data_IF_442566699442
#
_entry.id   IF_442566699442
#
_cell.length_a   1.000
_cell.length_b   1.000
_cell.length_c   1.000
_cell.angle_alpha   90.00
_cell.angle_beta   90.00
_cell.angle_gamma   90.00
#
_symmetry.space_group_name_H-M   'P 1'
#
loop_
_entity.id
_entity.type
_entity.pdbx_description
1 polymer ?
#
# COMPACT_ATOMS: atom_id res chain seq x y z
N UNK A 1 -7.49 6.87 -24.35
CA UNK A 1 -6.98 6.02 -23.63
C UNK A 1 -7.44 6.13 -22.14
N UNK A 2 -9.26 5.70 -21.72
CA UNK A 2 -9.71 5.67 -20.78
C UNK A 2 -9.92 4.35 -20.13
N UNK A 3 -9.19 3.21 -20.11
CA UNK A 3 -9.30 1.60 -20.41
C UNK A 3 -7.67 1.26 -19.55
N UNK A 4 -6.62 2.16 -19.59
CA UNK A 4 -5.40 1.80 -18.36
C UNK A 4 -5.90 1.85 -16.91
N UNK A 5 -7.02 2.44 -16.26
CA UNK A 5 -6.88 2.83 -15.04
C UNK A 5 -8.49 4.01 -14.94
N UNK A 6 -8.56 4.56 -14.34
CA UNK A 6 -9.52 5.26 -13.55
C UNK A 6 -9.04 6.86 -13.76
N UNK A 7 -10.44 7.78 -14.45
CA UNK A 7 -9.76 8.94 -14.69
C UNK A 7 -9.22 9.57 -13.12
N UNK A 8 -8.73 10.96 -13.63
CA UNK A 8 -8.46 11.72 -12.10
C UNK A 8 -9.55 12.03 -11.33
N UNK A 9 -10.43 12.57 -11.88
CA UNK A 9 -11.42 12.63 -10.77
C UNK A 9 -12.11 11.23 -10.00
N UNK A 10 -12.15 10.37 -10.58
CA UNK A 10 -12.32 9.06 -10.10
C UNK A 10 -11.54 8.59 -8.88
N UNK A 11 -10.26 8.14 -9.69
CA UNK A 11 -9.05 8.27 -9.01
C UNK A 11 -9.34 9.21 -7.33
N UNK A 12 -9.11 10.53 -7.13
CA UNK A 12 -9.06 11.37 -6.10
C UNK A 12 -10.27 10.71 -5.39
N UNK A 13 -11.77 10.54 -6.02
CA UNK A 13 -12.85 9.83 -4.86
C UNK A 13 -13.01 8.64 -4.58
N UNK A 14 -11.81 7.75 -5.36
CA UNK A 14 -11.50 6.39 -4.30
C UNK A 14 -10.42 6.81 -3.24
N UNK A 15 -9.63 7.57 -3.82
CA UNK A 15 -8.63 7.91 -2.56
C UNK A 15 -8.85 8.37 -1.13
N UNK A 16 -10.09 9.26 -1.70
CA UNK A 16 -10.70 9.90 -0.48
C UNK A 16 -11.53 8.93 0.20
N UNK A 17 -12.38 8.18 -0.64
CA UNK A 17 -13.22 6.69 0.07
C UNK A 17 -11.88 5.84 1.35
N UNK A 18 -11.09 5.50 0.05
CA UNK A 18 -10.19 4.76 1.40
C UNK A 18 -9.67 5.53 2.62
N UNK A 19 -9.04 6.70 2.14
CA UNK A 19 -8.59 7.61 3.62
C UNK A 19 -9.66 7.48 4.45
N UNK A 20 -10.59 8.31 3.99
CA UNK A 20 -11.84 8.12 4.95
C UNK A 20 -12.30 6.80 6.30
N UNK A 21 -12.51 5.53 5.03
CA UNK A 21 -12.54 4.32 5.66
C UNK A 21 -11.38 3.92 6.73
N UNK A 22 -10.05 4.58 6.15
CA UNK A 22 -8.92 4.29 7.50
C UNK A 22 -9.51 5.18 8.63
N UNK A 23 -10.03 6.08 8.43
CA UNK A 23 -10.05 7.33 9.60
C UNK A 23 -11.09 6.79 9.82
N UNK A 24 -12.28 6.18 9.79
CA UNK A 24 -13.37 5.43 10.60
C UNK A 24 -12.95 4.19 11.43
N UNK A 25 -12.30 3.25 10.79
CA UNK A 25 -11.21 2.41 11.59
C UNK A 25 -10.67 2.61 12.54
N UNK A 26 -9.98 3.61 12.49
CA UNK A 26 -8.72 4.36 13.82
C UNK A 26 -9.74 4.58 14.60
N UNK A 27 -10.98 5.66 14.87
CA UNK A 27 -11.70 6.03 15.05
C UNK A 27 -12.91 5.07 16.55
N UNK A 28 -12.41 4.02 15.65
CA UNK A 28 -13.47 2.59 16.44
C UNK A 28 -12.52 2.06 17.80
N UNK A 29 -11.12 2.18 17.76
CA UNK A 29 -10.43 1.27 17.97
C UNK A 29 -9.74 2.03 19.80
N UNK A 30 -10.33 3.34 19.63
CA UNK A 30 -10.34 4.12 21.15
C UNK A 30 -8.72 4.33 21.12
N UNK A 31 -8.30 5.03 19.95
CA UNK A 31 -6.83 5.40 20.44
C UNK A 31 -5.62 4.51 20.44
N UNK A 32 -5.65 3.44 20.67
CA UNK A 32 -4.77 2.74 21.18
C UNK A 32 -4.00 1.89 20.07
N UNK A 33 -4.81 1.73 19.15
CA UNK A 33 -4.19 1.74 17.27
C UNK A 33 -4.15 2.42 16.46
N UNK A 34 -3.68 3.21 15.29
CA UNK A 34 -4.03 3.74 14.28
C UNK A 34 -3.93 2.71 13.01
N UNK A 35 -5.40 2.77 12.04
CA UNK A 35 -4.97 2.27 10.92
C UNK A 35 -5.24 2.99 9.69
N UNK A 36 -3.74 2.53 9.14
CA UNK A 36 -3.48 2.69 7.84
C UNK A 36 -4.06 2.40 6.72
N UNK A 37 -4.73 2.51 5.40
CA UNK A 37 -4.86 1.81 4.33
C UNK A 37 -4.04 2.27 3.50
N UNK A 38 -2.98 1.20 3.30
CA UNK A 38 -2.38 1.00 2.12
C UNK A 38 -2.35 0.51 0.60
N UNK A 39 -1.29 0.59 -0.14
CA UNK A 39 -1.18 -0.31 -1.16
C UNK A 39 -1.91 0.33 -2.75
N UNK A 40 -2.01 -1.00 -3.59
CA UNK A 40 -2.49 -0.26 -4.70
C UNK A 40 -3.95 0.22 -4.84
N UNK A 41 -5.30 -0.01 -3.44
CA UNK A 41 -6.13 0.64 -3.03
C UNK A 41 -6.19 1.94 -2.53
N UNK A 42 -5.28 2.34 -1.71
CA UNK A 42 -4.85 3.64 -1.18
C UNK A 42 -4.24 4.16 -2.12
N UNK A 43 -3.57 3.73 -3.01
CA UNK A 43 -2.88 4.81 -4.22
C UNK A 43 -3.87 4.73 -5.27
N UNK A 44 -5.51 4.62 -5.54
CA UNK A 44 -6.58 4.57 -6.28
C UNK A 44 -6.41 3.99 -7.76
N UNK A 45 -5.38 2.68 -7.63
CA UNK A 45 -4.85 2.15 -8.82
C UNK A 45 -5.84 0.87 -9.12
N UNK A 46 -5.85 0.20 -8.48
CA UNK A 46 -6.67 -1.42 -8.37
C UNK A 46 -7.91 -1.17 -8.44
N UNK A 47 -8.88 -2.28 -8.90
CA UNK A 47 -9.86 -1.97 -8.98
C UNK A 47 -10.48 -2.50 -8.09
N UNK A 48 -12.01 -2.72 -7.86
CA UNK A 48 -12.45 -2.77 -6.54
C UNK A 48 -12.29 -4.46 -5.80
N UNK A 49 -12.56 -5.44 -7.15
CA UNK A 49 -12.68 -6.64 -6.75
C UNK A 49 -11.11 -7.29 -7.26
N UNK A 50 -10.47 -6.63 -7.59
CA UNK A 50 -8.87 -7.14 -8.28
C UNK A 50 -7.82 -6.65 -6.94
N UNK A 51 -6.65 -7.51 -6.30
CA UNK A 51 -6.55 -7.10 -5.17
C UNK A 51 -6.62 -7.08 -4.24
N UNK A 52 -5.74 -8.12 -3.21
CA UNK A 52 -5.74 -7.78 -1.24
C UNK A 52 -6.08 -6.27 -1.19
N UNK A 53 -6.32 -6.06 0.17
CA UNK A 53 -6.33 -4.95 0.86
C UNK A 53 -4.90 -4.97 1.76
N UNK A 54 -4.40 -3.82 1.97
CA UNK A 54 -3.06 -3.46 2.20
C UNK A 54 -3.69 -2.52 3.54
N UNK A 55 -3.42 -3.30 4.79
CA UNK A 55 -3.67 -2.16 5.86
C UNK A 55 -2.08 -2.03 6.99
N UNK A 56 -2.07 -1.45 7.54
CA UNK A 56 -1.12 -1.06 8.04
C UNK A 56 -1.68 -0.66 9.99
N UNK A 57 -1.32 -0.97 11.13
CA UNK A 57 -1.74 -1.68 12.32
C UNK A 57 -0.79 -0.88 13.02
N UNK A 58 -0.60 0.22 13.28
CA UNK A 58 0.41 1.31 13.96
C UNK A 58 -0.40 1.58 15.65
N UNK A 59 0.52 0.67 16.73
CA UNK A 59 0.65 1.02 17.96
C UNK A 59 0.76 2.60 18.20
N UNK A 60 0.06 2.79 19.13
CA UNK A 60 0.05 4.53 19.73
C UNK A 60 0.73 4.91 21.08
N UNK A 61 0.86 3.71 21.96
CA UNK A 61 1.81 3.63 23.41
C UNK A 61 3.08 3.35 22.66
N UNK A 62 3.78 3.56 21.92
CA UNK A 62 5.47 3.45 21.42
C UNK A 62 5.69 3.71 20.67
N UNK A 63 7.01 4.84 20.84
CA UNK A 63 7.46 5.69 19.41
C UNK A 63 8.96 4.69 19.71
N UNK A 64 9.43 5.35 18.27
CA UNK A 64 11.04 4.93 17.83
C UNK A 64 11.23 6.04 18.18
N UNK A 65 13.05 5.96 18.06
CA UNK A 65 13.56 7.44 17.86
C UNK A 65 15.14 6.99 17.51
N UNK A 66 15.30 7.40 16.12
CA UNK A 66 16.64 7.87 15.50
C UNK A 66 17.67 8.09 16.35
N UNK A 67 17.37 8.99 17.66
CA UNK A 67 18.50 9.19 18.81
C UNK A 67 17.83 9.50 19.62
N UNK A 68 18.49 9.37 20.71
CA UNK A 68 17.77 9.45 22.40
C UNK A 68 17.32 10.68 22.73
N UNK A 69 18.38 12.08 22.04
CA UNK A 69 18.08 13.12 22.46
C UNK A 69 16.67 13.49 22.54
N UNK A 70 15.66 12.98 21.74
CA UNK A 70 14.10 13.61 21.88
C UNK A 70 13.05 12.61 22.76
N UNK A 71 14.06 11.74 23.57
CA UNK A 71 13.36 10.68 24.36
C UNK A 71 12.74 11.37 25.52
N UNK A 72 12.84 12.73 25.65
CA UNK A 72 12.32 13.35 26.61
C UNK A 72 11.15 14.67 26.41
N UNK A 73 10.89 14.51 24.78
CA UNK A 73 9.97 15.15 24.52
C UNK A 73 8.79 14.76 24.15
N UNK A 74 8.62 13.32 24.67
CA UNK A 74 7.46 12.64 24.53
C UNK A 74 6.82 11.83 25.99
N UNK A 75 5.64 12.04 26.39
CA UNK A 75 4.90 11.59 27.79
C UNK A 75 5.00 10.13 28.13
N UNK A 76 4.99 10.63 29.48
CA UNK A 76 6.02 9.51 30.35
C UNK A 76 5.08 8.16 30.03
N UNK A 77 3.70 7.94 29.63
CA UNK A 77 3.02 7.03 29.59
C UNK A 77 3.73 6.42 27.96
N UNK A 78 4.29 6.79 27.10
CA UNK A 78 4.70 6.32 25.80
C UNK A 78 5.90 5.72 26.01
N UNK A 79 6.22 4.29 25.69
CA UNK A 79 7.24 3.46 25.63
C UNK A 79 8.02 3.76 24.44
N UNK A 80 9.46 4.12 24.91
CA UNK A 80 10.66 5.02 23.55
C UNK A 80 11.53 3.67 23.71
N UNK A 81 11.50 3.65 22.31
CA UNK A 81 12.70 2.52 22.00
C UNK A 81 13.32 3.65 21.08
N UNK A 82 14.94 3.18 21.17
CA UNK A 82 15.83 4.10 20.55
C UNK A 82 16.41 3.24 19.01
N UNK A 83 16.46 3.27 17.99
CA UNK A 83 17.22 2.92 16.78
C UNK A 83 18.77 2.19 17.10
N UNK A 84 19.50 0.76 16.62
CA UNK A 84 20.39 0.84 16.78
C UNK A 84 20.71 -0.02 14.95
N UNK A 85 21.28 1.05 14.41
CA UNK A 85 21.44 0.79 13.36
C UNK A 85 23.02 -0.56 12.72
N UNK A 86 24.15 -0.09 14.04
CA UNK A 86 25.18 -0.50 13.81
C UNK A 86 24.90 -1.94 13.26
N UNK A 87 25.75 -2.50 12.27
CA UNK A 87 25.87 -3.70 11.72
C UNK A 87 24.47 -4.29 11.43
N UNK A 88 23.69 -3.62 10.67
CA UNK A 88 22.25 -3.58 10.51
C UNK A 88 22.55 -3.14 8.96
N UNK A 89 21.76 -4.00 7.92
CA UNK A 89 21.68 -3.45 6.66
C UNK A 89 20.58 -2.28 6.28
N UNK A 90 21.29 -1.64 5.32
CA UNK A 90 20.30 -0.32 5.11
C UNK A 90 19.18 -0.23 5.18
N UNK A 91 18.11 1.01 5.46
CA UNK A 91 16.89 0.89 5.99
C UNK A 91 16.66 -0.14 6.57
N UNK A 92 17.25 -0.84 7.39
CA UNK A 92 17.04 -2.08 8.76
C UNK A 92 17.42 -1.36 9.76
N UNK A 93 17.08 -1.72 11.08
CA UNK A 93 17.77 -1.15 12.50
C UNK A 93 17.54 -2.31 13.35
N UNK A 94 17.93 -2.48 14.89
CA UNK A 94 17.92 -2.99 15.71
C UNK A 94 17.17 -1.90 16.87
N UNK A 95 15.89 -2.02 17.84
CA UNK A 95 15.23 -1.32 18.54
C UNK A 95 15.38 -1.77 19.91
N UNK A 96 16.03 -0.68 20.58
CA UNK A 96 16.96 -0.93 21.71
C UNK A 96 15.62 -0.23 23.18
N UNK A 97 15.51 -0.81 24.08
CA UNK A 97 14.31 0.21 25.28
C UNK A 97 15.32 1.13 25.98
N UNK A 98 14.74 2.43 25.87
CA UNK A 98 15.51 3.46 26.30
C UNK A 98 14.20 3.99 27.81
N UNK A 99 12.96 3.63 27.11
CA UNK A 99 12.03 4.07 28.29
C UNK A 99 10.91 3.08 28.32
N UNK A 100 10.64 2.19 29.47
CA UNK A 100 9.49 1.40 29.19
C UNK A 100 8.33 2.60 29.74
N UNK A 101 7.57 3.36 28.96
CA UNK A 101 5.94 3.93 29.56
C UNK A 101 5.58 3.43 30.52
N UNK A 102 4.69 4.01 30.90
CA UNK A 102 3.63 3.53 32.13
C UNK A 102 2.27 2.85 31.70
N UNK A 103 1.85 2.78 31.00
CA UNK A 103 1.00 1.88 29.71
C UNK A 103 1.56 1.18 28.92
N UNK A 104 2.23 0.34 29.62
CA UNK A 104 2.67 -1.04 28.76
C UNK A 104 1.77 -1.45 27.57
N UNK A 105 2.23 -1.75 26.69
CA UNK A 105 1.73 -2.54 25.50
C UNK A 105 2.17 -3.96 25.25
N UNK A 106 1.14 -4.75 26.18
CA UNK A 106 1.46 -6.33 25.98
C UNK A 106 2.28 -6.97 25.29
N UNK A 107 1.99 -6.33 24.10
CA UNK A 107 2.90 -7.19 22.59
C UNK A 107 3.89 -6.91 22.41
N UNK A 108 4.59 -5.54 22.85
CA UNK A 108 5.63 -4.76 22.66
C UNK A 108 6.74 -5.49 24.16
N UNK A 109 6.00 -5.23 25.10
CA UNK A 109 7.05 -6.01 26.66
C UNK A 109 6.77 -7.42 26.38
N UNK A 110 6.02 -8.42 25.84
CA UNK A 110 6.47 -9.42 25.93
C UNK A 110 7.35 -9.81 24.91
N UNK A 111 7.71 -9.09 24.06
CA UNK A 111 8.54 -9.10 22.69
C UNK A 111 10.01 -8.93 23.13
N UNK A 112 10.49 -8.23 24.27
CA UNK A 112 11.97 -7.74 24.60
C UNK A 112 12.15 -8.99 24.90
N UNK A 113 14.00 -8.47 24.18
CA UNK A 113 14.74 -9.95 25.00
C UNK A 113 16.35 -9.08 25.06
N UNK A 114 16.93 -9.90 26.04
CA UNK A 114 18.33 -9.29 26.42
C UNK A 114 19.47 -9.70 25.33
N UNK A 115 20.07 -8.41 25.23
CA UNK A 115 21.44 -8.55 23.74
C UNK A 115 22.69 -9.12 24.25
N UNK A 116 22.54 -9.63 25.32
CA UNK A 116 23.79 -10.07 26.20
C UNK A 116 24.53 -9.51 26.73
N UNK A 117 24.11 -8.28 26.53
CA UNK A 117 25.41 -7.03 26.94
C UNK A 117 24.42 -6.38 28.27
N UNK A 118 22.97 -6.95 28.85
CA UNK A 118 22.75 -6.18 30.19
C UNK A 118 20.68 -5.19 29.49
N UNK A 119 21.11 -5.29 27.97
CA UNK A 119 20.25 -4.49 26.97
C UNK A 119 18.85 -4.94 26.73
N UNK A 120 17.86 -4.52 26.54
CA UNK A 120 16.50 -5.15 26.02
C UNK A 120 16.12 -4.04 24.45
N UNK A 121 16.44 -5.42 23.96
CA UNK A 121 16.07 -5.37 22.41
C UNK A 121 14.43 -5.78 22.53
N UNK A 122 13.98 -5.21 21.05
CA UNK A 122 12.60 -5.70 20.66
C UNK A 122 13.27 -6.76 19.45
N UNK A 123 12.40 -7.65 20.10
CA UNK A 123 12.34 -9.04 18.71
C UNK A 123 11.26 -8.55 18.01
N UNK A 124 11.78 -8.66 16.60
CA UNK A 124 10.52 -8.77 15.30
C UNK A 124 9.71 -9.97 15.20
N UNK A 125 10.74 -10.85 15.18
CA UNK A 125 9.75 -12.51 15.49
C UNK A 125 9.38 -12.84 16.71
N UNK A 126 9.76 -12.24 17.88
CA UNK A 126 8.53 -12.56 19.05
C UNK A 126 7.54 -11.50 18.96
N UNK A 127 7.65 -10.30 18.47
CA UNK A 127 7.05 -9.42 18.28
C UNK A 127 5.27 -10.26 17.45
N UNK A 128 6.00 -10.34 16.31
CA UNK A 128 5.09 -11.41 15.34
C UNK A 128 4.04 -12.31 15.77
N UNK A 129 4.81 -12.62 16.30
CA UNK A 129 4.55 -13.97 17.02
C UNK A 129 3.20 -13.88 17.92
N UNK A 130 3.44 -12.75 19.06
CA UNK A 130 2.36 -12.66 19.34
C UNK A 130 1.00 -12.33 18.60
N UNK A 131 1.00 -11.17 17.28
CA UNK A 131 -0.52 -11.23 16.23
C UNK A 131 -0.62 -12.31 15.84
N UNK A 132 0.08 -13.31 15.25
CA UNK A 132 0.29 -14.58 14.68
C UNK A 132 -0.45 -15.61 14.93
N UNK A 133 -0.85 -15.53 16.75
CA UNK A 133 -1.76 -16.18 17.47
C UNK A 133 -2.59 -15.53 18.18
N UNK A 134 -3.33 -14.04 17.21
CA UNK A 134 -4.68 -13.85 18.31
C UNK A 134 -5.64 -14.24 17.08
N UNK A 135 -6.70 -14.99 17.77
CA UNK A 135 -7.80 -15.61 17.59
C UNK A 135 -8.70 -14.31 16.92
N UNK A 136 -8.89 -14.74 15.85
CA UNK A 136 -9.92 -13.69 14.55
C UNK A 136 -11.09 -14.43 14.45
N UNK A 137 -12.07 -13.88 14.18
CA UNK A 137 -13.77 -14.61 14.59
C UNK A 137 -13.76 -15.58 13.24
N UNK A 138 -14.70 -16.69 13.42
CA UNK A 138 -14.68 -17.41 13.08
C UNK A 138 -15.07 -18.16 11.61
N UNK A 139 -15.02 -16.96 10.99
CA UNK A 139 -15.57 -16.67 9.47
C UNK A 139 -13.91 -16.22 8.94
N UNK A 140 -12.86 -15.90 10.01
CA UNK A 140 -11.69 -15.27 9.42
C UNK A 140 -10.68 -16.65 9.00
N UNK A 141 -10.16 -17.10 7.63
CA UNK A 141 -9.26 -17.54 7.89
C UNK A 141 -7.24 -17.07 7.56
N UNK A 142 -6.71 -16.99 8.48
CA UNK A 142 -5.62 -16.95 8.64
C UNK A 142 -4.54 -17.47 7.76
N UNK A 143 -3.70 -16.97 6.68
CA UNK A 143 -2.57 -17.94 5.84
C UNK A 143 -1.22 -17.19 6.67
N UNK A 144 -0.65 -18.55 6.02
CA UNK A 144 1.19 -18.06 6.47
C UNK A 144 1.77 -16.66 6.06
N UNK A 145 2.58 -16.34 7.15
CA UNK A 145 3.38 -15.18 7.22
C UNK A 145 3.66 -15.02 5.72
N UNK A 146 3.93 -13.61 5.05
CA UNK A 146 4.37 -12.84 3.91
C UNK A 146 5.22 -11.90 4.13
N UNK A 147 6.35 -11.98 4.52
CA UNK A 147 7.44 -10.81 5.18
C UNK A 147 6.94 -10.12 5.94
N UNK A 148 6.49 -8.80 6.26
CA UNK A 148 5.72 -8.84 7.68
C UNK A 148 4.11 -8.47 7.52
N UNK A 149 3.78 -9.01 6.61
CA UNK A 149 2.13 -8.96 6.94
C UNK A 149 1.87 -10.59 7.07
N UNK A 150 0.50 -10.11 7.63
CA UNK A 150 -0.18 -11.92 8.18
C UNK A 150 -1.82 -11.39 7.19
N UNK A 151 -1.23 -12.80 6.17
CA UNK A 151 -2.75 -12.25 4.96
C UNK A 151 -3.71 -13.25 5.64
N UNK A 152 -5.09 -12.69 5.60
CA UNK A 152 -6.14 -13.40 5.63
C UNK A 152 -7.60 -13.21 4.62
N UNK A 153 -8.27 -14.46 4.93
CA UNK A 153 -9.41 -14.31 3.88
C UNK A 153 -10.82 -14.19 4.68
N UNK A 154 -11.45 -13.37 4.69
CA UNK A 154 -12.96 -13.38 5.13
C UNK A 154 -13.78 -13.45 4.04
N UNK A 155 -14.99 -14.70 4.51
CA UNK A 155 -15.95 -14.90 3.82
C UNK A 155 -15.38 -15.84 2.64
N UNK A 156 -14.36 -16.03 2.34
CA UNK A 156 -13.77 -17.09 1.25
C UNK A 156 -13.18 -16.11 0.24
N UNK A 157 -13.96 -14.64 0.12
CA UNK A 157 -13.46 -14.25 -1.34
C UNK A 157 -12.58 -12.59 -0.92
N UNK A 158 -12.68 -11.88 0.15
CA UNK A 158 -11.92 -11.11 0.89
C UNK A 158 -10.78 -11.21 1.34
N UNK A 159 -9.30 -10.65 0.76
CA UNK A 159 -8.21 -10.91 1.33
C UNK A 159 -7.96 -9.72 1.42
N UNK A 160 -7.01 -9.68 2.62
CA UNK A 160 -6.56 -8.90 3.03
C UNK A 160 -4.81 -9.12 4.11
N UNK A 161 -3.77 -8.28 3.43
CA UNK A 161 -2.53 -8.44 3.68
C UNK A 161 -2.87 -7.45 5.37
N UNK A 162 -2.54 -7.21 6.74
CA UNK A 162 -2.40 -6.99 7.66
C UNK A 162 -0.69 -6.88 8.04
N UNK A 163 -0.18 -5.32 8.51
CA UNK A 163 1.14 -5.14 9.01
C UNK A 163 0.97 -4.62 10.26
N UNK A 164 1.55 -5.06 11.04
CA UNK A 164 1.57 -4.45 12.52
C UNK A 164 3.00 -3.45 12.90
N UNK A 165 2.78 -2.18 12.99
CA UNK A 165 4.19 -1.45 12.98
C UNK A 165 4.29 -0.17 13.88
N UNK A 166 5.69 0.30 14.37
CA UNK A 166 5.61 1.40 15.61
C UNK A 166 6.26 2.35 14.59
N UNK A 167 5.12 3.47 15.04
CA UNK A 167 5.85 5.47 15.03
C UNK A 167 7.13 5.33 15.06
N UNK A 168 8.32 5.63 13.86
CA UNK A 168 9.24 6.21 13.90
C UNK A 168 9.59 7.53 13.43
N UNK A 169 9.99 8.36 14.84
CA UNK A 169 10.71 9.81 14.66
C UNK A 169 12.46 9.63 13.72
N UNK A 170 12.55 9.44 12.95
CA UNK A 170 13.81 9.51 12.23
C UNK A 170 14.03 10.88 11.10
N UNK A 171 14.44 12.43 11.55
CA UNK A 171 14.70 13.39 10.95
C UNK A 171 15.89 13.36 10.17
N UNK A 172 16.69 12.63 10.74
CA UNK A 172 17.97 12.70 9.51
C UNK A 172 17.96 11.90 8.12
N UNK A 173 17.31 10.34 8.40
CA UNK A 173 16.55 9.75 7.30
C UNK A 173 15.90 10.77 5.91
N UNK A 174 15.01 11.44 6.44
CA UNK A 174 13.86 11.84 5.89
C UNK A 174 14.70 13.68 5.91
N UNK A 175 15.25 13.97 6.31
CA UNK A 175 16.53 15.50 5.93
C UNK A 175 17.10 14.93 4.83
N UNK A 176 17.99 13.79 4.89
CA UNK A 176 18.84 13.84 3.67
C UNK A 176 17.90 13.23 2.38
N UNK A 177 16.80 12.14 2.53
CA UNK A 177 15.58 12.24 1.34
C UNK A 177 15.02 13.74 1.17
N UNK A 178 15.08 14.80 2.05
CA UNK A 178 14.11 15.90 1.37
C UNK A 178 15.64 16.92 0.97
N UNK A 179 16.57 17.01 1.34
CA UNK A 179 17.37 17.39 0.72
C UNK A 179 18.10 17.12 -0.60
N UNK A 180 17.07 15.93 -1.32
CA UNK A 180 18.06 15.48 -2.59
C UNK A 180 17.58 17.00 -3.76
N UNK A 181 18.64 16.59 -4.85
CA UNK A 181 18.14 17.98 -5.51
C UNK A 181 17.27 17.60 -6.92
N UNK A 182 16.06 17.79 -6.82
CA UNK A 182 15.25 17.38 -7.83
C UNK A 182 14.23 18.73 -7.86
N UNK A 183 13.29 18.29 -9.30
CA UNK A 183 12.21 19.44 -9.71
C UNK A 183 11.02 18.71 -9.22
N UNK A 184 10.92 17.78 -9.17
CA UNK A 184 9.60 16.49 -8.59
C UNK A 184 10.20 15.29 -7.43
N UNK A 185 9.16 15.35 -6.54
CA UNK A 185 7.93 16.15 -6.13
C UNK A 185 8.51 17.60 -6.17
N UNK A 186 6.67 18.69 -5.68
CA UNK A 186 7.00 19.84 -5.52
C UNK A 186 7.60 19.79 -3.85
N UNK A 187 7.97 21.33 -3.55
CA UNK A 187 8.57 21.14 -2.39
C UNK A 187 7.72 21.10 -1.46
N UNK A 188 6.42 21.96 -1.36
CA UNK A 188 5.13 21.23 -0.63
C UNK A 188 5.03 19.87 0.03
N UNK A 189 4.94 19.10 -1.18
CA UNK A 189 5.14 17.61 -1.42
C UNK A 189 6.00 17.35 -0.46
N UNK A 190 7.18 17.25 -0.95
CA UNK A 190 8.58 17.07 0.11
C UNK A 190 8.20 17.33 1.75
N UNK A 191 7.89 18.40 1.90
CA UNK A 191 7.53 18.88 3.36
C UNK A 191 6.38 18.35 4.10
N UNK A 192 5.55 17.84 2.91
CA UNK A 192 4.56 17.34 4.02
C UNK A 192 4.86 15.65 4.13
N UNK A 193 5.38 15.10 2.83
CA UNK A 193 6.18 13.58 2.94
C UNK A 193 7.17 13.69 4.39
N UNK A 194 7.74 14.79 4.64
CA UNK A 194 8.52 15.05 5.86
C UNK A 194 7.67 14.76 7.28
N UNK A 195 6.86 15.10 7.10
CA UNK A 195 5.92 15.51 8.41
C UNK A 195 5.01 14.13 8.05
N UNK A 196 4.64 13.68 7.76
CA UNK A 196 4.10 12.68 7.86
C UNK A 196 5.06 11.31 8.79
N UNK A 197 6.26 11.34 8.53
CA UNK A 197 7.17 10.55 9.39
C UNK A 197 7.06 9.56 9.12
N UNK A 198 7.87 8.49 9.70
CA UNK A 198 7.93 6.74 9.42
C UNK A 198 7.43 6.04 10.07
N UNK A 199 7.45 4.53 9.61
CA UNK A 199 7.32 3.43 10.50
C UNK A 199 8.48 2.58 10.19
N UNK A 200 8.54 1.14 11.44
CA UNK A 200 8.92 0.18 11.35
C UNK A 200 7.80 -0.97 11.47
N UNK A 201 8.59 -2.00 10.27
CA UNK A 201 7.88 -2.95 10.29
C UNK A 201 8.41 -4.69 10.83
N UNK A 202 7.85 -5.04 11.61
CA UNK A 202 8.59 -6.26 12.30
C UNK A 202 9.16 -7.31 11.39
N UNK A 203 9.92 -7.00 9.83
CA UNK A 203 11.01 -7.91 9.45
C UNK A 203 12.21 -7.63 8.99
N UNK A 204 13.23 -8.55 9.92
CA UNK A 204 14.92 -8.68 9.45
C UNK A 204 15.16 -8.71 8.10
N UNK A 205 15.91 -8.42 7.77
CA UNK A 205 17.01 -8.58 6.70
C UNK A 205 17.18 -9.61 5.94
N UNK A 206 16.74 -10.55 5.10
CA UNK A 206 17.07 -12.08 4.94
C UNK A 206 18.82 -12.22 4.92
N UNK A 207 18.85 -13.51 5.68
CA UNK A 207 20.48 -13.54 5.95
C UNK A 207 21.34 -12.79 6.96
N UNK A 208 20.85 -11.82 7.59
CA UNK A 208 21.23 -10.75 8.56
C UNK A 208 21.84 -11.93 9.92
N UNK A 209 22.55 -12.46 10.34
CA UNK A 209 23.06 -12.73 12.06
C UNK A 209 21.72 -12.23 12.84
N UNK A 210 21.01 -11.03 12.71
CA UNK A 210 20.43 -10.25 13.58
C UNK A 210 18.65 -10.32 13.44
N UNK A 211 18.79 -11.16 11.97
CA UNK A 211 17.26 -10.96 11.29
C UNK A 211 15.91 -11.07 12.33
N UNK A 212 15.74 -11.96 13.55
CA UNK A 212 14.87 -12.30 14.24
C UNK A 212 14.23 -10.50 15.01
N UNK A 213 15.54 -9.95 15.52
CA UNK A 213 15.60 -8.30 16.02
C UNK A 213 15.41 -7.18 15.16
N UNK A 214 15.61 -7.55 13.94
CA UNK A 214 16.14 -6.57 13.13
C UNK A 214 14.37 -6.09 12.63
N UNK A 215 14.21 -4.77 12.58
CA UNK A 215 13.16 -4.21 11.76
C UNK A 215 13.46 -2.79 10.79
N UNK A 216 12.61 -3.21 9.92
CA UNK A 216 12.21 -2.29 8.38
C UNK A 216 11.61 -0.76 8.59
N UNK A 217 12.41 -0.27 8.10
CA UNK A 217 11.78 1.40 7.64
C UNK A 217 10.89 1.63 6.36
N UNK A 218 9.84 1.73 6.92
CA UNK A 218 8.94 2.04 5.60
C UNK A 218 8.28 3.26 5.87
N UNK A 219 7.97 3.99 4.81
CA UNK A 219 7.51 5.31 4.30
C UNK A 219 5.95 5.18 3.91
N UNK A 220 4.86 4.09 4.12
CA UNK A 220 3.69 4.17 3.59
C UNK A 220 3.15 5.37 3.66
N UNK A 221 3.05 6.09 4.68
CA UNK A 221 1.93 7.71 4.08
C UNK A 221 2.22 8.42 3.37
N UNK A 222 3.89 8.27 3.67
CA UNK A 222 4.89 9.06 2.44
C UNK A 222 4.65 9.01 1.08
N UNK A 223 4.55 7.73 1.19
CA UNK A 223 4.84 6.99 -0.15
C UNK A 223 3.62 7.00 -1.05
N UNK A 224 2.15 7.11 -0.35
CA UNK A 224 0.72 7.80 -0.84
C UNK A 224 0.93 8.53 -1.30
N UNK A 225 1.49 9.81 -0.39
CA UNK A 225 1.29 11.15 -0.62
C UNK A 225 1.77 11.75 -2.34
N UNK A 226 3.14 10.77 -2.14
CA UNK A 226 3.92 10.73 -3.54
C UNK A 226 3.61 10.07 -4.60
N UNK A 227 3.15 8.94 -4.65
CA UNK A 227 2.07 8.38 -5.63
C UNK A 227 1.18 9.24 -6.08
N UNK A 228 -0.08 10.09 -4.56
CA UNK A 228 -1.11 11.04 -5.56
C UNK A 228 -0.63 12.05 -5.85
N UNK A 229 0.32 12.55 -6.23
CA UNK A 229 1.11 13.56 -7.04
C UNK A 229 1.47 13.50 -8.57
N UNK A 230 1.73 12.07 -8.66
CA UNK A 230 1.98 11.62 -9.82
C UNK A 230 1.10 11.74 -10.81
N UNK A 231 1.04 12.22 -12.16
CA UNK A 231 0.05 12.48 -12.88
C UNK A 231 0.47 11.47 -13.80
N UNK A 232 -1.28 11.73 -14.57
CA UNK A 232 -2.25 10.91 -15.23
C UNK A 232 -1.03 10.16 -16.37
N UNK A 233 0.20 10.46 -17.24
CA UNK A 233 1.52 9.72 -17.82
C UNK A 233 1.92 8.66 -16.96
N UNK A 234 3.03 9.04 -15.78
CA UNK A 234 3.37 8.37 -14.87
C UNK A 234 2.52 7.76 -14.24
N UNK A 235 1.17 7.46 -13.73
CA UNK A 235 0.13 6.38 -13.60
C UNK A 235 -0.42 5.24 -14.42
N UNK A 236 -0.15 5.69 -15.59
CA UNK A 236 -0.41 4.84 -16.72
C UNK A 236 0.88 4.07 -17.03
N UNK A 237 2.10 4.40 -16.84
CA UNK A 237 3.55 4.09 -16.99
C UNK A 237 3.23 2.76 -16.06
N UNK A 238 2.86 3.45 -14.87
CA UNK A 238 3.09 2.41 -13.60
C UNK A 238 2.01 1.14 -13.31
N UNK A 239 0.74 0.95 -14.45
CA UNK A 239 -0.22 0.19 -14.84
C UNK A 239 0.01 -1.16 -16.10
N UNK A 240 1.11 0.13 -16.64
CA UNK A 240 1.81 -0.68 -17.82
C UNK A 240 2.73 -1.53 -17.61
N UNK A 241 3.34 -0.97 -16.80
CA UNK A 241 4.99 -2.09 -16.07
C UNK A 241 3.91 -3.27 -15.04
N UNK A 242 2.85 -2.61 -14.56
CA UNK A 242 2.57 -3.88 -13.55
C UNK A 242 1.50 -5.24 -14.53
N UNK A 243 1.21 -4.74 -15.70
CA UNK A 243 0.53 -5.35 -17.13
C UNK A 243 1.59 -6.53 -17.48
N UNK A 244 3.25 -5.75 -17.41
CA UNK A 244 4.06 -6.51 -18.54
C UNK A 244 4.26 -7.64 -17.37
N UNK A 245 4.81 -7.17 -16.32
CA UNK A 245 5.32 -8.17 -14.67
C UNK A 245 4.03 -9.08 -14.72
N UNK A 246 2.65 -9.08 -15.01
CA UNK A 246 1.90 -10.04 -14.53
C UNK A 246 1.65 -10.67 -16.09
N UNK A 247 1.79 -10.46 -17.24
CA UNK A 247 0.92 -10.84 -18.40
C UNK A 247 2.23 -11.34 -19.50
N UNK A 248 3.64 -11.23 -18.73
CA UNK A 248 4.14 -11.44 -20.49
C UNK A 248 5.65 -12.18 -19.42
N UNK A 249 6.31 -11.07 -18.20
CA UNK A 249 6.76 -12.11 -17.15
C UNK A 249 6.58 -13.09 -16.42
N UNK A 250 5.25 -13.08 -15.65
CA UNK A 250 4.70 -14.21 -15.40
C UNK A 250 5.45 -14.61 -14.10
N UNK A 251 5.74 -13.96 -13.11
CA UNK A 251 6.45 -14.57 -11.83
C UNK A 251 5.52 -15.65 -11.46
N UNK A 252 6.51 -16.88 -10.78
CA UNK A 252 6.28 -17.83 -10.17
C UNK A 252 5.97 -17.59 -8.79
N UNK A 253 6.43 -16.81 -7.99
CA UNK A 253 6.27 -16.32 -6.83
C UNK A 253 6.24 -15.04 -6.19
N UNK A 254 6.30 -14.56 -5.18
CA UNK A 254 6.68 -12.77 -5.03
C UNK A 254 7.32 -12.59 -5.27
N UNK A 255 8.50 -12.73 -6.56
CA UNK A 255 9.53 -12.65 -7.36
C UNK A 255 9.22 -10.88 -7.50
N UNK A 256 10.51 -9.96 -7.09
CA UNK A 256 10.33 -8.45 -8.27
C UNK A 256 8.61 -7.87 -8.23
N UNK A 257 7.93 -7.47 -6.85
CA UNK A 257 6.87 -7.16 -6.45
C UNK A 257 6.64 -5.65 -7.69
N UNK A 258 5.28 -5.36 -7.23
CA UNK A 258 4.68 -4.54 -7.87
C UNK A 258 5.19 -2.90 -7.05
N UNK A 259 5.84 -3.02 -5.43
CA UNK A 259 6.46 -2.29 -5.03
C UNK A 259 8.02 -1.70 -5.78
N UNK A 260 9.10 -2.70 -6.24
CA UNK A 260 9.88 -2.44 -7.28
C UNK A 260 9.65 -1.63 -8.64
N UNK A 261 8.61 -1.91 -8.95
CA UNK A 261 7.77 -1.30 -10.23
C UNK A 261 7.36 0.06 -9.95
N UNK A 262 6.80 0.13 -8.81
CA UNK A 262 6.92 1.66 -7.93
C UNK A 262 7.65 2.49 -8.16
N UNK A 263 9.33 1.97 -7.43
CA UNK A 263 10.26 2.71 -6.80
C UNK A 263 10.95 3.30 -8.11
N UNK A 264 10.49 2.05 -9.94
CA UNK A 264 11.45 2.75 -11.05
C UNK A 264 10.75 4.11 -11.74
N UNK A 265 8.98 3.97 -11.14
CA UNK A 265 8.27 5.03 -12.06
C UNK A 265 8.67 6.52 -10.57
N UNK A 266 8.93 6.10 -9.54
CA UNK A 266 9.44 7.21 -8.80
C UNK A 266 10.06 7.76 -9.19
N UNK A 267 11.47 7.09 -9.48
CA UNK A 267 12.80 7.64 -10.19
C UNK A 267 13.04 8.03 -11.92
N UNK A 268 12.03 7.65 -11.93
CA UNK A 268 11.95 8.41 -13.59
C UNK A 268 11.07 9.46 -13.48
N UNK A 269 10.31 9.87 -12.83
CA UNK A 269 9.41 11.36 -12.31
C UNK A 269 10.63 12.11 -11.77
N UNK A 270 11.35 11.96 -11.15
CA UNK A 270 12.24 12.53 -10.24
C UNK A 270 13.40 13.00 -10.86
N UNK A 271 13.95 12.23 -12.01
CA UNK A 271 14.99 12.34 -12.86
C UNK A 271 14.80 12.98 -14.37
N UNK A 272 13.61 13.46 -14.41
CA UNK A 272 12.53 13.76 -15.71
C UNK A 272 11.98 15.30 -15.74
N UNK A 273 11.93 16.06 -16.68
CA UNK A 273 11.43 16.92 -16.58
C UNK A 273 9.76 16.84 -16.71
N UNK A 274 8.54 17.42 -15.56
CA UNK A 274 7.39 16.93 -15.97
C UNK A 274 6.94 17.36 -17.17
N UNK A 275 7.30 18.40 -17.48
CA UNK A 275 6.73 18.49 -19.56
C UNK A 275 6.64 17.21 -19.97
N UNK A 276 7.22 16.25 -19.90
CA UNK A 276 7.83 15.29 -21.01
C UNK A 276 7.06 14.39 -20.42
N UNK A 277 5.96 14.17 -19.90
CA UNK A 277 5.31 13.18 -19.65
C UNK A 277 3.52 13.27 -19.84
N UNK A 278 3.33 13.27 -21.30
CA UNK A 278 2.12 13.32 -21.97
C UNK A 278 1.83 12.02 -22.70
N UNK A 279 -0.11 12.29 -22.92
CA UNK A 279 0.32 10.55 -23.10
C UNK A 279 0.61 10.26 -24.35
N UNK A 280 1.07 11.18 -25.27
CA UNK A 280 1.97 10.75 -26.82
C UNK A 280 3.16 10.49 -26.06
N UNK A 281 3.86 10.59 -24.98
CA UNK A 281 5.51 9.92 -24.46
C UNK A 281 5.07 8.39 -23.80
N UNK A 282 3.83 8.27 -23.78
CA UNK A 282 3.67 7.38 -22.51
C UNK A 282 4.61 5.68 -23.51
N UNK A 283 4.30 5.54 -24.16
CA UNK A 283 5.21 4.30 -24.95
C UNK A 283 6.61 4.16 -24.73
N UNK A 284 7.60 6.18 -25.06
CA UNK A 284 9.01 6.07 -24.64
C UNK A 284 9.21 5.65 -23.31
N UNK A 285 8.25 6.42 -22.25
CA UNK A 285 8.05 5.69 -21.14
C UNK A 285 7.76 4.48 -20.35
N UNK A 286 7.54 3.76 -20.89
CA UNK A 286 7.26 2.60 -20.91
C UNK A 286 8.52 1.49 -21.41
N UNK A 287 9.65 1.97 -22.40
CA UNK A 287 10.29 1.54 -22.94
C UNK A 287 11.28 1.55 -21.87
N UNK A 288 11.86 2.91 -21.57
CA UNK A 288 12.16 3.61 -20.59
C UNK A 288 12.09 2.72 -18.82
N UNK A 289 10.92 2.79 -18.75
CA UNK A 289 10.93 1.91 -17.45
C UNK A 289 11.25 0.24 -17.27
N UNK A 290 10.72 -0.24 -18.62
CA UNK A 290 11.50 -1.30 -19.44
C UNK A 290 12.99 -1.72 -18.78
N UNK A 291 13.87 -0.33 -19.43
CA UNK A 291 15.15 -0.35 -19.74
C UNK A 291 16.27 -0.58 -18.26
N UNK A 292 14.80 0.03 -17.39
CA UNK A 292 15.30 0.59 -15.97
C UNK A 292 15.39 -0.78 -15.34
N UNK A 293 13.94 -1.21 -15.18
CA UNK A 293 13.82 -2.74 -15.25
C UNK A 293 15.12 -3.94 -14.99
N UNK A 294 15.50 -3.80 -16.72
CA UNK A 294 16.22 -4.68 -16.96
C UNK A 294 17.69 -4.60 -16.18
N UNK A 295 18.05 -3.18 -16.46
CA UNK A 295 19.51 -2.58 -15.63
C UNK A 295 19.36 -3.00 -14.45
N UNK A 296 18.33 -2.56 -13.48
CA UNK A 296 18.36 -3.49 -12.03
C UNK A 296 18.47 -5.02 -11.97
N UNK A 297 18.06 -6.03 -12.59
CA UNK A 297 18.04 -7.25 -12.98
C UNK A 297 19.65 -7.72 -13.08
N UNK A 298 20.31 -7.01 -14.00
CA UNK A 298 21.45 -7.19 -14.47
C UNK A 298 22.06 -6.91 -13.50
N UNK A 299 22.14 -6.00 -12.94
CA UNK A 299 23.18 -5.40 -11.93
C UNK A 299 23.01 -5.41 -10.44
N UNK A 300 21.13 -6.11 -10.57
CA UNK A 300 21.19 -6.87 -8.96
C UNK A 300 20.68 -5.70 -8.30
N UNK A 301 20.78 -4.28 -8.44
CA UNK A 301 20.54 -2.94 -7.64
C UNK A 301 19.26 -2.19 -8.71
N UNK A 302 18.55 -2.21 -7.56
CA UNK A 302 17.18 -0.84 -7.33
C UNK A 302 17.59 -0.29 -6.13
N UNK A 303 17.55 1.17 -6.12
CA UNK A 303 17.75 1.90 -4.92
C UNK A 303 16.33 2.22 -4.51
N UNK A 304 15.98 1.85 -3.09
CA UNK A 304 14.77 2.62 -2.87
C UNK A 304 14.50 3.93 -2.69
N UNK A 305 13.46 4.79 -3.43
CA UNK A 305 13.63 5.68 -3.48
C UNK A 305 13.11 6.43 -2.55
N UNK A 306 13.15 6.28 -0.99
CA UNK A 306 12.79 6.87 0.01
C UNK A 306 14.55 6.94 0.95
N UNK A 307 14.83 5.53 0.97
CA UNK A 307 16.52 5.07 1.46
C UNK A 307 17.62 4.91 0.32
N UNK A 308 18.22 5.51 -0.17
CA UNK A 308 19.01 5.30 -2.09
C UNK A 308 19.79 3.70 -1.36
N UNK A 309 20.50 4.12 -0.36
CA UNK A 309 20.82 2.94 0.20
C UNK A 309 20.88 1.25 0.35
N UNK A 310 19.41 1.68 0.42
CA UNK A 310 18.52 0.39 0.85
C UNK A 310 18.37 -0.33 -0.91
N UNK A 311 18.87 -1.43 -1.04
CA UNK A 311 18.87 -2.25 -2.33
C UNK A 311 17.15 -3.29 -2.52
N UNK A 312 16.23 -2.86 -3.43
CA UNK A 312 15.38 -3.81 -3.62
C UNK A 312 15.43 -5.08 -3.98
N UNK A 313 16.54 -5.10 -5.40
CA UNK A 313 16.75 -6.55 -5.74
C UNK A 313 17.39 -7.27 -4.95
N UNK A 314 18.37 -6.80 -3.54
CA UNK A 314 18.85 -7.66 -2.84
C UNK A 314 17.61 -8.71 -1.83
N UNK A 315 16.56 -8.07 -1.61
CA UNK A 315 15.05 -8.95 -1.36
C UNK A 315 13.93 -9.80 -2.09
N UNK A 316 14.70 -9.50 -3.35
CA UNK A 316 13.58 -9.90 -4.47
C UNK A 316 13.11 -11.56 -4.72
N UNK A 317 14.19 -12.43 -3.93
CA UNK A 317 14.30 -13.69 -3.79
C UNK A 317 14.31 -14.35 -5.45
N UNK A 318 14.76 -13.58 -6.07
CA UNK A 318 14.47 -14.20 -7.55
C UNK A 318 15.63 -15.29 -7.81
N UNK A 319 15.23 -16.64 -8.59
CA UNK A 319 16.30 -17.22 -8.32
C UNK A 319 16.76 -16.96 -10.00
N UNK A 320 18.24 -17.62 -10.28
CA UNK A 320 18.96 -17.15 -11.56
C UNK A 320 18.59 -17.48 -12.72
N UNK A 321 17.72 -18.36 -12.91
CA UNK A 321 17.29 -18.94 -14.53
C UNK A 321 16.21 -17.98 -14.63
N UNK A 322 15.28 -18.22 -13.57
CA UNK A 322 14.49 -16.58 -13.59
C UNK A 322 15.07 -15.57 -14.32
N UNK A 323 15.87 -14.82 -13.62
CA UNK A 323 16.29 -13.52 -13.42
C UNK A 323 17.25 -13.58 -15.03
N UNK A 324 17.94 -14.25 -15.74
CA UNK A 324 18.36 -14.74 -17.42
C UNK A 324 17.30 -14.33 -18.28
N UNK A 325 16.09 -15.47 -17.57
CA UNK A 325 15.03 -15.13 -18.49
C UNK A 325 14.32 -14.15 -18.86
N UNK A 326 14.22 -13.31 -17.28
CA UNK A 326 13.51 -12.09 -17.52
C UNK A 326 14.28 -10.77 -18.56
N UNK A 327 15.36 -11.14 -17.78
CA UNK A 327 16.92 -10.04 -18.99
C UNK A 327 16.64 -10.43 -20.45
N UNK A 328 16.49 -11.46 -20.57
CA UNK A 328 16.01 -12.07 -21.91
C UNK A 328 14.83 -11.33 -22.73
N UNK A 329 13.96 -11.77 -22.08
CA UNK A 329 13.05 -11.29 -22.77
C UNK A 329 12.70 -9.48 -23.02
N UNK A 330 12.89 -8.91 -21.66
CA UNK A 330 12.78 -7.76 -21.46
C UNK A 330 13.71 -7.12 -23.02
N UNK A 331 14.89 -7.66 -22.83
CA UNK A 331 15.60 -7.26 -23.87
C UNK A 331 15.14 -7.20 -25.25
N UNK A 332 14.15 -8.39 -25.53
CA UNK A 332 13.60 -8.84 -27.10
C UNK A 332 12.50 -7.70 -26.91
N UNK A 333 11.55 -7.65 -26.05
CA UNK A 333 10.38 -6.22 -25.86
C UNK A 333 11.18 -4.92 -26.33
N UNK A 334 12.13 -4.44 -25.70
CA UNK A 334 13.08 -3.02 -26.12
C UNK A 334 13.43 -2.88 -27.33
N UNK A 335 14.09 -4.27 -28.19
CA UNK A 335 14.44 -4.41 -29.23
C UNK A 335 12.93 -4.16 -30.54
N UNK A 336 11.86 -4.59 -29.83
CA UNK A 336 10.57 -4.95 -30.55
C UNK A 336 10.21 -3.16 -30.55
N UNK A 337 10.47 -2.50 -29.63
CA UNK A 337 10.24 -0.71 -29.33
C UNK A 337 8.50 -0.76 -29.19
N UNK A 338 7.62 0.15 -29.63
CA UNK A 338 6.73 0.59 -29.56
C UNK A 338 5.09 -1.18 -29.79
N UNK A 339 5.66 -1.68 -30.31
CA UNK A 339 5.53 -2.72 -30.84
C UNK A 339 5.09 -4.29 -29.65
N UNK A 340 6.26 -3.90 -28.83
CA UNK A 340 6.08 -5.06 -27.72
C UNK A 340 4.88 -4.67 -27.10
N UNK A 341 3.66 -3.54 -26.93
CA UNK A 341 2.63 -3.51 -26.65
C UNK A 341 1.66 -4.68 -26.92
N UNK A 342 1.67 -4.97 -28.16
CA UNK A 342 0.93 -6.49 -28.66
C UNK A 342 1.10 -7.52 -27.99
N UNK A 343 2.38 -7.58 -27.28
CA UNK A 343 2.25 -8.45 -26.39
C UNK A 343 1.56 -8.75 -24.86
N UNK A 344 1.38 -7.84 -24.64
CA UNK A 344 -0.06 -7.15 -23.28
C UNK A 344 -1.66 -7.95 -23.35
N UNK A 345 -1.99 -9.07 -23.47
CA UNK A 345 -3.60 -9.27 -23.89
C UNK A 345 -4.26 -8.82 -23.30
N UNK A 346 -4.25 -8.04 -22.59
CA UNK A 346 -5.70 -6.46 -21.99
C UNK A 346 -5.85 -5.90 -23.36
N UNK A 347 -4.51 -5.52 -23.92
CA UNK A 347 -4.02 -4.41 -24.89
C UNK A 347 -4.38 -4.91 -26.61
N UNK A 348 -4.18 -5.76 -26.65
CA UNK A 348 -4.21 -6.89 -27.68
C UNK A 348 -6.32 -7.22 -28.16
N UNK A 349 -6.47 -7.31 -26.99
CA UNK A 349 -8.16 -7.61 -27.03
C UNK A 349 -9.30 -6.10 -26.78
N UNK A 350 -8.34 -5.43 -26.05
CA UNK A 350 -9.29 -3.68 -26.80
C UNK A 350 -8.89 -3.37 -27.88
N UNK A 351 -8.04 -3.59 -28.50
CA UNK A 351 -8.00 -3.08 -30.19
C UNK A 351 -8.65 -3.67 -30.96
N UNK A 352 -8.88 -4.80 -30.33
CA UNK A 352 -9.48 -5.64 -31.43
C UNK A 352 -10.94 -5.13 -30.87
N UNK A 353 -11.49 -5.07 -29.69
CA UNK A 353 -13.11 -5.25 -29.53
C UNK A 353 -13.81 -3.30 -29.18
N UNK A 354 -13.98 -2.48 -30.30
CA UNK A 354 -15.18 -1.90 -30.12
C UNK A 354 -15.98 -1.74 -31.26
N UNK A 355 -17.71 -2.20 -30.72
CA UNK A 355 -18.42 -1.29 -30.58
C UNK A 355 -18.90 -0.94 -29.29
N UNK A 356 -19.98 -0.23 -29.46
CA UNK A 356 -19.99 0.91 -28.01
C UNK A 356 -20.44 -0.12 -26.46
N UNK A 357 -20.72 -1.26 -26.51
CA UNK A 357 -21.05 -1.72 -25.06
C UNK A 357 -20.53 -1.51 -23.77
N UNK A 358 -19.20 -0.90 -23.57
CA UNK A 358 -18.15 -0.78 -22.85
C UNK A 358 -18.49 0.23 -22.25
N UNK A 359 -18.95 1.48 -23.37
CA UNK A 359 -19.38 2.84 -21.88
C UNK A 359 -20.07 2.82 -21.28
N UNK A 360 -21.07 1.85 -21.19
CA UNK A 360 -22.20 1.55 -19.87
C UNK A 360 -21.57 0.73 -18.77
N UNK A 361 -20.94 -0.07 -18.96
CA UNK A 361 -20.24 -0.90 -17.92
C UNK A 361 -19.51 -0.10 -17.69
N UNK A 362 -18.50 0.33 -17.92
CA UNK A 362 -17.58 1.47 -16.51
C UNK A 362 -18.26 2.54 -16.45
N UNK A 363 -19.73 3.01 -16.69
CA UNK A 363 -20.08 4.49 -16.11
C UNK A 363 -20.97 3.99 -14.64
N UNK A 364 -21.66 2.82 -14.72
CA UNK A 364 -22.39 2.16 -13.12
C UNK A 364 -21.56 1.23 -12.83
N UNK A 365 -20.15 1.04 -12.86
CA UNK A 365 -19.19 0.15 -12.09
C UNK A 365 -18.77 0.73 -10.96
N UNK A 366 -18.93 2.16 -11.21
CA UNK A 366 -18.10 3.09 -9.90
C UNK A 366 -19.59 2.76 -8.85
N UNK A 367 -20.52 3.28 -9.12
CA UNK A 367 -21.65 3.30 -7.76
C UNK A 367 -22.15 1.85 -7.62
N UNK A 368 -21.83 0.72 -8.05
CA UNK A 368 -21.83 -0.43 -7.29
C UNK A 368 -20.48 -0.87 -5.99
N UNK A 369 -19.58 -0.63 -6.88
CA UNK A 369 -17.76 -0.88 -6.00
C UNK A 369 -18.00 0.18 -4.61
N UNK A 370 -18.92 1.51 -5.10
CA UNK A 370 -19.22 2.55 -3.52
C UNK A 370 -20.21 1.88 -3.03
N UNK A 371 -20.94 1.47 -3.21
CA UNK A 371 -22.41 0.38 -2.24
C UNK A 371 -21.65 -1.01 -1.73
N UNK A 372 -20.42 -1.37 -2.20
CA UNK A 372 -19.66 -2.14 -1.67
C UNK A 372 -18.84 -1.85 -0.62
N UNK A 373 -18.01 -0.81 -0.94
CA UNK A 373 -17.18 -0.30 0.46
C UNK A 373 -18.29 0.30 1.60
N UNK A 374 -19.55 1.08 1.14
CA UNK A 374 -20.40 1.41 2.39
C UNK A 374 -20.72 0.27 3.29
N UNK A 375 -20.68 -1.09 2.40
CA UNK A 375 -21.35 -2.15 3.44
C UNK A 375 -20.12 -2.43 4.01
N UNK A 376 -19.00 -2.44 3.66
CA UNK A 376 -17.82 -2.71 4.33
C UNK A 376 -17.67 -1.66 5.50
N UNK A 377 -17.98 -0.54 5.26
CA UNK A 377 -18.07 0.33 6.38
C UNK A 377 -18.75 -0.31 7.57
N UNK A 378 -20.40 -0.31 6.97
CA UNK A 378 -21.09 -0.96 7.80
C UNK A 378 -21.12 -1.97 8.57
N UNK A 379 -20.47 -3.19 8.08
CA UNK A 379 -20.12 -4.31 8.59
C UNK A 379 -19.08 -4.30 9.66
N UNK A 380 -17.74 -3.56 9.42
CA UNK A 380 -17.20 -3.29 10.63
C UNK A 380 -17.28 -2.19 11.33
N UNK A 381 -18.76 -1.44 11.29
CA UNK A 381 -19.19 -0.67 12.39
C UNK A 381 -20.56 -1.21 13.47
N UNK A 382 -20.74 -2.97 12.94
CA UNK A 382 -21.69 -3.32 13.47
C UNK A 382 -20.89 -4.45 14.75
N UNK A 383 -19.77 -4.03 15.27
CA UNK A 383 -19.85 -4.36 16.66
C UNK A 383 -20.32 -3.68 17.86
N UNK A 384 -21.71 -3.82 18.28
CA UNK A 384 -22.73 -4.35 19.24
C UNK A 384 -23.81 -4.05 18.66
N UNK A 385 -24.31 -4.84 18.75
CA UNK A 385 -25.80 -5.34 18.17
C UNK A 385 -27.04 -4.58 18.70
N UNK A 386 -26.15 -3.66 19.63
CA UNK A 386 -27.07 -2.75 20.68
C UNK A 386 -26.53 -1.13 20.38
N UNK A 387 -25.80 -0.30 19.94
CA UNK A 387 -25.31 0.84 19.61
C UNK A 387 -25.97 1.42 18.70
N UNK A 388 -26.98 2.32 19.35
CA UNK A 388 -27.37 3.47 18.94
C UNK A 388 -26.56 4.24 18.60
N UNK A 389 -26.65 5.26 17.30
CA UNK A 389 -26.07 5.94 16.45
C UNK A 389 -26.16 7.50 17.41
N UNK A 390 -25.46 8.13 17.86
CA UNK A 390 -25.20 9.65 18.52
C UNK A 390 -25.95 10.52 17.00
N UNK A 391 -26.92 11.01 18.10
CA UNK A 391 -28.18 11.86 16.62
C UNK A 391 -26.82 13.58 16.53
N UNK A 392 -26.13 13.63 17.78
CA UNK A 392 -25.21 14.92 17.43
C UNK A 392 -24.24 14.68 16.13
N UNK A 393 -23.83 13.83 15.75
CA UNK A 393 -23.15 13.50 15.28
C UNK A 393 -23.63 14.30 13.56
N UNK A 394 -23.00 15.30 13.28
CA UNK A 394 -23.65 15.95 12.23
C UNK A 394 -22.93 15.18 10.91
N UNK A 395 -21.70 14.53 10.64
CA UNK A 395 -21.34 14.19 9.86
C UNK A 395 -21.56 12.85 9.49
N UNK A 396 -21.60 11.71 10.40
CA UNK A 396 -22.53 11.03 10.31
C UNK A 396 -23.74 11.03 9.74
N UNK A 397 -24.48 12.15 10.22
CA UNK A 397 -25.70 12.36 9.28
C UNK A 397 -25.55 12.47 8.43
N UNK A 398 -24.54 13.93 7.99
CA UNK A 398 -24.71 14.13 6.19
C UNK A 398 -23.63 12.70 5.58
N UNK A 399 -23.25 12.05 5.63
CA UNK A 399 -23.07 10.45 5.22
C UNK A 399 -24.71 10.11 4.73
N UNK A 400 -24.93 9.75 5.97
CA UNK A 400 -26.54 8.95 5.86
C UNK A 400 -26.90 9.57 4.65
N UNK A 401 -27.18 11.04 5.20
CA UNK A 401 -28.36 11.77 4.06
C UNK A 401 -27.99 11.95 2.53
N UNK A 402 -26.31 11.72 2.14
CA UNK A 402 -25.65 11.63 0.99
C UNK A 402 -26.01 10.04 0.56
N UNK A 403 -25.92 9.14 1.47
CA UNK A 403 -26.21 7.86 1.04
C UNK A 403 -27.58 8.02 0.53
N UNK A 404 -28.63 8.38 1.17
CA UNK A 404 -29.75 8.34 1.04
C UNK A 404 -30.03 9.05 -0.68
N UNK A 405 -29.59 9.82 -0.74
CA UNK A 405 -29.57 11.04 -1.89
C UNK A 405 -28.77 10.17 -3.37
N UNK A 406 -27.55 9.66 -2.71
CA UNK A 406 -27.08 8.80 -3.62
C UNK A 406 -27.87 7.57 -4.04
N UNK A 407 -28.24 6.44 -3.05
CA UNK A 407 -29.19 5.90 -3.17
C UNK A 407 -30.20 5.43 -4.06
N UNK A 408 -30.77 6.63 -3.89
CA UNK A 408 -31.98 7.33 -4.41
C UNK A 408 -31.82 7.75 -5.93
N UNK A 409 -30.85 8.49 -6.00
CA UNK A 409 -30.75 8.99 -7.55
C UNK A 409 -29.81 8.00 -8.31
N UNK A 410 -29.34 6.96 -8.07
CA UNK A 410 -28.54 5.42 -8.36
C UNK A 410 -29.87 4.70 -9.02
N UNK A 411 -30.59 4.33 -8.06
CA UNK A 411 -31.61 3.46 -8.30
C UNK A 411 -33.02 4.22 -9.21
N UNK A 412 -33.13 5.19 -9.16
CA UNK A 412 -34.30 6.30 -10.11
C UNK A 412 -33.43 5.94 -11.33
N UNK A 413 -32.58 6.68 -11.53
CA UNK A 413 -31.11 6.31 -12.95
C UNK A 413 -31.55 4.89 -13.62
N UNK A 414 -31.29 4.01 -12.51
CA UNK A 414 -31.78 2.65 -12.82
C UNK A 414 -32.83 1.99 -13.24
N UNK A 415 -34.08 2.74 -12.79
CA UNK A 415 -35.75 2.53 -13.14
C UNK A 415 -35.68 3.03 -14.42
N UNK A 416 -35.32 4.15 -14.49
CA UNK A 416 -35.71 5.33 -15.39
C UNK A 416 -34.82 4.67 -17.42
N UNK A 417 -33.77 4.28 -17.01
CA UNK A 417 -32.70 3.79 -18.24
C UNK A 417 -32.73 1.88 -18.32
N UNK A 418 -34.30 1.18 -18.90
CA UNK A 418 -34.23 0.20 -18.53
C UNK A 418 -33.86 -1.04 -18.98
N UNK A 419 -33.90 -1.91 -17.98
CA UNK A 419 -33.58 -3.44 -18.07
C UNK A 419 -34.78 -3.90 -17.25
N UNK A 420 -35.36 -4.86 -18.04
CA UNK A 420 -36.88 -5.55 -16.95
C UNK A 420 -36.36 -6.88 -16.76
N UNK A 421 -34.78 -7.18 -16.88
CA UNK A 421 -34.26 -8.41 -16.62
C UNK A 421 -33.05 -8.40 -15.63
N UNK A 422 -33.57 -7.26 -14.63
CA UNK A 422 -32.32 -7.67 -13.30
C UNK A 422 -33.57 -7.84 -11.89
N UNK A 423 -33.57 -9.21 -11.33
CA UNK A 423 -33.70 -9.09 -10.65
C UNK A 423 -33.14 -8.48 -9.21
N UNK A 424 -33.27 -7.12 -8.69
CA UNK A 424 -32.68 -7.16 -7.75
C UNK A 424 -32.95 -7.96 -6.47
N UNK A 425 -33.22 -9.19 -6.15
CA UNK A 425 -32.87 -10.09 -5.07
C UNK A 425 -31.89 -11.10 -5.22
N UNK A 426 -31.43 -11.12 -6.62
CA UNK A 426 -30.17 -11.60 -7.11
C UNK A 426 -28.87 -10.80 -6.88
N UNK A 427 -29.04 -9.36 -6.76
CA UNK A 427 -27.99 -8.63 -6.75
C UNK A 427 -27.86 -8.53 -4.98
N UNK A 428 -28.61 -8.52 -4.31
CA UNK A 428 -28.85 -8.27 -2.62
C UNK A 428 -28.68 -9.88 -2.08
N UNK A 429 -28.88 -11.12 -2.56
CA UNK A 429 -28.96 -12.27 -2.10
C UNK A 429 -26.74 -12.44 -2.59
N UNK A 430 -26.53 -11.98 -3.69
CA UNK A 430 -24.96 -12.04 -3.73
C UNK A 430 -24.17 -11.08 -3.52
N UNK A 431 -24.52 -10.15 -2.75
CA UNK A 431 -24.26 -9.02 -1.25
C UNK A 431 -24.52 -9.44 -0.26
N UNK A 432 -25.41 -11.15 0.25
CA UNK A 432 -25.08 -11.44 1.69
C UNK A 432 -24.58 -13.17 1.91
N UNK A 433 -23.99 -13.38 0.33
CA UNK A 433 -23.12 -14.37 0.76
C UNK A 433 -21.91 -13.77 0.27
#
# INVERSE_FOLDING_TARGET
>A
MNWLGYGPEIRQARIDAYMEWGRLCTAQVRGAVTIIITGSKAEGLSRFCESDMDRMFVINSVICLEDSVYANNFPSEITVLRSYSLMSYAGHCRLLLERRGTMVDPYVDGALCDDGYGRELLSSDMFVNYFSKTQYEAHVVQHARAGPSIPTTSKGVHHSDTVWALRYYCPNILSKWAARPRHWPPAEVVQHVVSLGAFLTPVGFKGSEYQHVEWRVCFNAGEIEIVHNLNKTQINLYVLLKMVKNDVLNPRKKEVSSYTLKNIVLWIAENNPQSLFHERSLLHWLLEGLNALRVALVTRELPYYMIPDRNLMAASGLEEEQRCTWISTISEMLNEGPRMILRLPKIRQGIVAHPEPFRWYNGRRIELEMLVLMWQIRELLCIDANWKIDESDVTLLAIKRRENEIVREVCMRMILEGSRDINMQDVYNGMLM
#
